data_IF_899040582377
#
_entry.id   IF_899040582377
#
_cell.length_a   1.000
_cell.length_b   1.000
_cell.length_c   1.000
_cell.angle_alpha   90.00
_cell.angle_beta   90.00
_cell.angle_gamma   90.00
#
_symmetry.space_group_name_H-M   'P 1'
#
loop_
_entity.id
_entity.type
_entity.pdbx_description
1 polymer ?
#
# COMPACT_ATOMS: atom_id res chain seq x y z
N UNK A 1 42.53 -26.15 11.01
CA UNK A 1 41.89 -26.30 9.48
C UNK A 1 40.44 -26.46 9.82
N UNK A 2 39.16 -25.37 9.43
CA UNK A 2 38.46 -25.76 9.36
C UNK A 2 37.92 -27.33 8.31
N UNK A 3 37.45 -28.01 9.07
CA UNK A 3 37.15 -29.41 7.82
C UNK A 3 35.44 -28.85 7.37
N UNK A 4 35.61 -28.77 6.06
CA UNK A 4 34.58 -28.44 5.07
C UNK A 4 33.80 -29.60 5.29
N UNK A 5 32.49 -29.63 5.74
CA UNK A 5 31.59 -30.95 5.75
C UNK A 5 31.26 -30.82 4.04
N UNK A 6 31.60 -31.75 3.12
CA UNK A 6 30.93 -32.24 2.32
C UNK A 6 29.55 -32.83 1.86
N UNK A 7 28.50 -32.81 2.50
CA UNK A 7 27.33 -33.38 2.30
C UNK A 7 27.21 -34.80 0.79
N UNK A 8 26.60 -35.97 0.93
CA UNK A 8 27.36 -36.49 -0.13
C UNK A 8 25.97 -36.08 -1.10
N UNK A 9 25.89 -36.44 -2.60
CA UNK A 9 24.72 -35.92 -3.48
C UNK A 9 23.36 -36.65 -3.24
N UNK A 10 22.58 -35.61 -2.82
CA UNK A 10 20.77 -36.11 -2.57
C UNK A 10 20.63 -35.87 -1.02
N UNK A 11 21.86 -35.19 -0.57
CA UNK A 11 21.16 -34.91 1.25
C UNK A 11 21.04 -33.64 1.48
N UNK A 12 19.90 -33.81 2.24
CA UNK A 12 19.57 -32.64 2.63
C UNK A 12 19.74 -32.73 4.23
N UNK A 13 20.23 -31.71 5.09
CA UNK A 13 20.26 -31.82 6.19
C UNK A 13 18.94 -31.92 7.30
N UNK A 14 18.95 -32.82 7.99
CA UNK A 14 17.49 -32.83 9.27
C UNK A 14 16.83 -31.23 9.48
N UNK A 15 15.81 -30.80 8.64
CA UNK A 15 15.02 -29.91 9.18
C UNK A 15 15.13 -28.37 8.03
N UNK A 16 15.80 -29.14 7.00
CA UNK A 16 15.51 -28.23 5.46
C UNK A 16 14.99 -27.78 5.03
N UNK A 17 13.81 -29.09 5.14
CA UNK A 17 12.09 -29.46 4.86
C UNK A 17 11.14 -28.92 5.45
N UNK A 18 11.64 -28.28 6.55
CA UNK A 18 10.75 -27.46 7.43
C UNK A 18 10.56 -25.99 7.51
N UNK A 19 11.79 -25.26 6.54
CA UNK A 19 12.14 -24.22 6.87
C UNK A 19 11.80 -23.28 5.89
N UNK A 20 11.23 -23.81 4.63
CA UNK A 20 10.38 -23.12 3.63
C UNK A 20 9.02 -23.01 3.88
N UNK A 21 8.06 -24.03 4.59
CA UNK A 21 7.23 -23.42 5.07
C UNK A 21 6.42 -22.50 5.24
N UNK A 22 7.17 -22.28 6.72
CA UNK A 22 7.22 -20.97 7.85
C UNK A 22 7.34 -19.58 7.23
N UNK A 23 8.70 -19.58 6.32
CA UNK A 23 8.13 -18.24 5.45
C UNK A 23 7.35 -18.43 4.28
N UNK A 24 6.72 -19.02 3.37
CA UNK A 24 5.90 -18.82 2.44
C UNK A 24 4.61 -18.41 3.02
N UNK A 25 4.20 -19.00 4.53
CA UNK A 25 2.66 -18.42 5.04
C UNK A 25 2.93 -17.20 5.33
N UNK A 26 3.95 -16.66 5.99
CA UNK A 26 4.49 -15.31 6.80
C UNK A 26 4.67 -14.70 5.49
N UNK A 27 4.71 -14.78 4.05
CA UNK A 27 4.60 -13.78 3.02
C UNK A 27 3.58 -13.58 2.47
N UNK A 28 2.82 -14.69 2.51
CA UNK A 28 1.31 -14.62 1.93
C UNK A 28 0.55 -13.92 3.01
N UNK A 29 0.65 -14.16 3.85
CA UNK A 29 -0.56 -13.14 5.22
C UNK A 29 0.31 -11.96 5.17
N UNK A 30 1.48 -11.34 5.33
CA UNK A 30 2.06 -10.24 5.08
C UNK A 30 1.36 -9.73 3.50
N UNK A 31 1.14 -10.09 2.72
CA UNK A 31 0.92 -9.51 1.18
C UNK A 31 -0.87 -9.39 1.29
N UNK A 32 -1.54 -10.62 2.14
CA UNK A 32 -2.85 -10.07 1.87
C UNK A 32 -3.21 -9.25 2.89
N UNK A 33 -2.35 -9.02 4.20
CA UNK A 33 -2.64 -7.57 5.04
C UNK A 33 -2.31 -6.14 4.24
N UNK A 34 -1.13 -6.65 3.62
CA UNK A 34 -0.95 -5.22 3.04
C UNK A 34 -1.74 -5.08 1.78
N UNK A 35 -2.55 -5.81 0.89
CA UNK A 35 -3.41 -5.60 -0.06
C UNK A 35 -4.52 -5.21 0.13
N UNK A 36 -4.87 -5.00 1.24
CA UNK A 36 -6.61 -4.58 2.00
C UNK A 36 -5.87 -3.57 2.87
N UNK A 37 -5.42 -3.25 3.67
CA UNK A 37 -4.98 -2.33 4.17
C UNK A 37 -4.96 -0.81 3.69
N UNK A 38 -4.26 -1.01 2.49
CA UNK A 38 -3.76 0.00 1.47
C UNK A 38 -4.71 1.19 1.10
N UNK A 39 -5.68 0.17 0.54
CA UNK A 39 -6.97 1.25 -0.37
C UNK A 39 -7.71 1.98 1.08
N UNK A 40 -7.61 0.80 2.08
CA UNK A 40 -8.62 1.48 3.58
C UNK A 40 -7.49 2.73 3.76
N UNK A 41 -6.36 2.83 3.98
CA UNK A 41 -5.62 3.73 4.36
C UNK A 41 -5.63 5.19 3.17
N UNK A 42 -5.30 4.80 2.08
CA UNK A 42 -6.06 5.47 0.68
C UNK A 42 -7.38 6.56 0.75
N UNK A 43 -8.52 5.79 0.97
CA UNK A 43 -9.54 6.32 1.29
C UNK A 43 -10.01 6.92 2.24
N UNK A 44 -9.24 6.94 3.76
CA UNK A 44 -9.33 7.47 4.17
C UNK A 44 -8.12 9.07 4.28
N UNK A 45 -7.37 8.81 3.89
CA UNK A 45 -6.42 9.80 3.54
C UNK A 45 -7.05 11.00 2.16
N UNK A 46 -7.36 10.14 1.22
CA UNK A 46 -8.47 10.95 0.48
C UNK A 46 -9.50 11.78 0.70
N UNK A 47 -10.29 10.81 1.43
CA UNK A 47 -11.44 11.79 1.69
C UNK A 47 -11.50 12.89 2.90
N UNK A 48 -10.70 12.47 3.73
CA UNK A 48 -9.84 13.58 4.79
C UNK A 48 -9.01 14.74 4.01
N UNK A 49 -8.18 14.03 3.01
CA UNK A 49 -7.85 15.65 2.58
C UNK A 49 -8.91 16.55 1.35
N UNK A 50 -10.34 16.10 1.17
CA UNK A 50 -11.34 16.64 0.43
C UNK A 50 -11.94 17.40 1.47
N UNK A 51 -12.11 17.01 2.33
CA UNK A 51 -13.32 17.84 3.67
C UNK A 51 -12.29 18.65 4.08
N UNK A 52 -10.70 18.76 4.28
CA UNK A 52 -9.96 20.19 4.56
C UNK A 52 -9.91 21.07 3.39
N UNK A 53 -10.01 20.46 2.06
CA UNK A 53 -10.29 21.23 0.63
C UNK A 53 -11.71 22.34 0.96
N UNK A 54 -12.66 21.71 1.36
CA UNK A 54 -14.06 22.20 1.38
C UNK A 54 -14.22 23.04 2.52
N UNK A 55 -13.07 22.88 3.85
CA UNK A 55 -13.28 23.71 5.04
C UNK A 55 -12.54 25.15 4.62
N UNK A 56 -11.45 25.27 3.49
CA UNK A 56 -10.51 26.47 3.03
C UNK A 56 -11.98 27.28 2.60
N UNK A 57 -12.65 26.94 1.39
CA UNK A 57 -13.87 27.58 1.08
C UNK A 57 -15.13 27.57 1.66
N UNK A 58 -15.43 27.01 2.66
CA UNK A 58 -17.09 27.70 3.06
C UNK A 58 -16.68 27.88 4.56
N UNK A 59 -15.50 27.65 5.75
CA UNK A 59 -15.50 27.83 6.53
C UNK A 59 -15.48 27.19 7.86
N UNK A 60 -15.87 27.94 8.13
CA UNK A 60 -16.56 27.37 10.07
C UNK A 60 -17.33 26.72 9.86
N UNK A 61 -18.21 25.45 9.00
CA UNK A 61 -19.37 24.55 8.74
C UNK A 61 -19.02 23.43 8.64
N UNK A 62 -17.88 23.58 8.02
CA UNK A 62 -17.10 21.76 8.04
C UNK A 62 -16.79 21.31 9.32
N UNK A 63 -16.93 19.62 9.00
CA UNK A 63 -15.86 19.01 9.85
C UNK A 63 -14.65 19.03 9.89
N UNK A 64 -14.08 19.73 10.92
CA UNK A 64 -12.40 19.90 11.44
C UNK A 64 -12.24 18.70 11.79
N UNK A 65 -12.90 18.23 12.96
CA UNK A 65 -12.25 17.21 13.79
C UNK A 65 -12.08 15.97 12.67
N UNK A 66 -13.36 15.49 12.59
CA UNK A 66 -13.57 13.99 11.58
C UNK A 66 -12.15 14.55 10.20
N UNK A 67 -12.04 15.52 9.78
CA UNK A 67 -11.33 15.59 8.68
C UNK A 67 -10.10 15.40 9.06
N UNK A 68 -9.30 15.73 10.18
CA UNK A 68 -8.05 15.48 10.94
C UNK A 68 -7.92 14.15 11.20
N UNK A 69 -8.58 13.30 11.33
CA UNK A 69 -8.87 12.02 12.04
C UNK A 69 -8.48 10.96 11.08
N UNK A 70 -9.20 11.65 10.11
CA UNK A 70 -9.26 10.72 8.39
C UNK A 70 -7.68 11.00 8.06
N UNK A 71 -7.22 12.02 7.73
CA UNK A 71 -5.90 11.84 6.98
C UNK A 71 -5.02 11.71 8.13
N UNK A 72 -4.98 11.72 9.95
CA UNK A 72 -4.06 10.70 10.30
C UNK A 72 -3.99 9.75 10.73
N UNK A 73 -5.78 8.89 10.52
CA UNK A 73 -5.65 7.85 10.34
C UNK A 73 -5.32 7.23 9.15
N UNK A 74 -6.03 7.40 7.84
CA UNK A 74 -5.19 7.00 6.48
C UNK A 74 -3.32 7.43 6.41
N UNK A 75 -2.73 8.10 7.29
CA UNK A 75 -1.56 7.89 7.24
C UNK A 75 -0.87 7.22 8.14
N UNK A 76 -1.58 6.86 9.32
CA UNK A 76 -0.52 5.77 9.97
C UNK A 76 -1.06 4.39 9.63
N UNK A 77 -1.93 4.38 9.12
CA UNK A 77 -1.81 2.71 8.30
C UNK A 77 -1.60 2.69 6.84
N UNK A 78 -0.80 3.73 6.08
CA UNK A 78 -0.06 4.03 5.22
C UNK A 78 1.30 3.24 5.68
N UNK A 79 1.28 4.06 6.67
CA UNK A 79 3.30 3.97 7.29
C UNK A 79 3.28 2.01 7.95
N UNK A 80 2.02 2.09 8.53
CA UNK A 80 1.80 0.70 9.27
C UNK A 80 1.94 -0.46 7.42
N UNK A 81 1.87 -0.04 6.60
CA UNK A 81 2.02 -0.69 5.31
C UNK A 81 2.93 -0.78 4.76
N UNK A 82 4.02 0.73 5.18
CA UNK A 82 5.52 0.63 4.80
C UNK A 82 6.31 -0.04 5.98
N UNK A 83 6.19 -0.13 7.11
CA UNK A 83 6.55 -0.68 8.38
C UNK A 83 6.17 -2.32 8.32
N UNK A 84 5.13 -2.63 7.02
CA UNK A 84 5.17 -3.96 7.10
C UNK A 84 5.96 -4.50 5.75
N UNK A 85 7.12 -4.15 5.21
CA UNK A 85 7.76 -4.04 4.27
C UNK A 85 9.16 -4.56 5.34
N UNK A 86 9.39 -4.62 6.37
CA UNK A 86 10.59 -5.08 6.97
C UNK A 86 10.14 -6.26 7.58
N UNK A 87 8.88 -7.31 7.15
CA UNK A 87 8.55 -8.26 7.31
C UNK A 87 8.33 -9.05 6.23
N UNK A 88 7.52 -8.51 5.45
CA UNK A 88 7.07 -8.81 4.09
C UNK A 88 7.40 -7.75 3.17
N UNK A 89 8.85 -7.63 2.53
CA UNK A 89 9.48 -6.90 1.37
C UNK A 89 7.91 -6.77 0.07
N UNK A 90 8.04 -7.62 -0.37
CA UNK A 90 7.13 -8.58 -1.57
C UNK A 90 5.83 -8.03 -1.24
N UNK A 91 4.90 -7.89 -0.24
CA UNK A 91 4.01 -8.06 0.07
C UNK A 91 3.62 -6.23 -0.08
N UNK A 92 4.51 -5.41 0.85
CA UNK A 92 4.47 -3.85 0.42
C UNK A 92 4.69 -3.67 -0.69
N UNK A 93 5.54 -3.79 -2.03
CA UNK A 93 5.74 -3.96 -3.19
C UNK A 93 4.72 -3.96 -3.86
N UNK A 94 3.76 -5.34 -3.44
CA UNK A 94 2.58 -5.68 -4.55
C UNK A 94 1.33 -4.71 -4.16
N UNK A 95 1.50 -4.47 -2.91
CA UNK A 95 0.55 -3.21 -2.07
C UNK A 95 0.98 -1.72 -3.00
N UNK A 96 2.24 -1.69 -3.14
CA UNK A 96 2.30 0.05 -3.79
C UNK A 96 2.00 -0.26 -5.41
N UNK A 97 2.27 -1.22 -5.39
CA UNK A 97 1.71 -1.42 -7.43
C UNK A 97 0.88 -1.64 -7.91
N UNK A 98 -0.31 -2.73 -6.98
CA UNK A 98 -1.33 -2.75 -7.46
C UNK A 98 -2.45 -1.29 -7.01
N UNK A 99 -2.73 -0.72 -6.11
CA UNK A 99 -2.88 0.83 -5.68
C UNK A 99 -2.52 1.94 -5.38
N UNK A 100 -1.48 2.25 -5.88
CA UNK A 100 -0.20 3.27 -6.26
C UNK A 100 -0.10 3.00 -7.38
N UNK A 101 1.27 2.53 -8.09
CA UNK A 101 1.94 3.15 -9.21
C UNK A 101 1.49 2.33 -9.89
N UNK A 102 0.75 1.48 -10.25
CA UNK A 102 0.00 1.07 -11.84
C UNK A 102 -1.56 2.15 -11.68
N UNK A 103 -2.16 2.62 -10.79
CA UNK A 103 -3.40 3.00 -11.05
C UNK A 103 -3.16 4.65 -11.23
N UNK A 104 -2.31 4.98 -11.34
CA UNK A 104 -0.97 6.33 -11.16
C UNK A 104 -0.49 6.59 -12.14
N UNK A 105 0.09 5.67 -13.35
CA UNK A 105 0.12 5.97 -14.19
C UNK A 105 -0.68 5.48 -15.19
N UNK A 106 -1.68 4.66 -15.25
CA UNK A 106 -2.87 4.62 -16.27
C UNK A 106 -3.41 5.34 -16.14
N UNK A 107 -3.78 6.87 -15.00
CA UNK A 107 -4.11 8.10 -15.22
C UNK A 107 -3.22 8.76 -16.09
N UNK A 108 -1.84 8.50 -15.90
CA UNK A 108 -0.76 9.66 -16.97
C UNK A 108 -1.04 9.32 -18.04
N UNK A 109 -1.50 7.59 -18.65
CA UNK A 109 -1.84 7.52 -20.03
C UNK A 109 -2.92 7.32 -20.61
N UNK A 110 -4.15 7.18 -19.66
CA UNK A 110 -5.36 7.09 -19.80
C UNK A 110 -6.72 7.40 -18.74
N UNK A 111 -6.52 8.76 -18.41
CA UNK A 111 -7.08 9.92 -17.67
C UNK A 111 -8.67 9.28 -17.63
N UNK A 112 -9.35 9.25 -18.78
CA UNK A 112 -10.57 9.16 -18.98
C UNK A 112 -11.30 7.79 -18.59
N UNK A 113 -10.49 6.58 -18.62
CA UNK A 113 -10.63 5.20 -17.89
C UNK A 113 -10.53 4.95 -17.07
N UNK A 114 -10.01 5.92 -16.40
CA UNK A 114 -9.06 5.62 -14.98
C UNK A 114 -10.41 6.07 -13.97
N UNK A 115 -10.88 7.30 -14.54
CA UNK A 115 -12.41 7.92 -14.00
C UNK A 115 -13.02 7.44 -13.97
N UNK A 116 -13.65 6.69 -15.18
CA UNK A 116 -14.65 5.26 -15.16
C UNK A 116 -14.86 4.85 -14.55
N UNK A 117 -13.25 4.28 -14.12
CA UNK A 117 -13.30 2.75 -13.33
C UNK A 117 -13.56 3.21 -12.03
N UNK A 118 -13.28 4.71 -11.36
CA UNK A 118 -14.03 4.78 -9.87
C UNK A 118 -15.28 5.20 -10.02
N UNK A 119 -15.60 5.98 -10.97
CA UNK A 119 -17.18 5.90 -11.24
C UNK A 119 -18.06 4.06 -11.27
N UNK A 120 -17.53 3.22 -11.69
CA UNK A 120 -17.87 2.06 -11.89
C UNK A 120 -17.96 1.16 -10.61
N UNK A 121 -17.31 1.72 -9.91
CA UNK A 121 -16.60 1.22 -8.42
C UNK A 121 -18.38 1.47 -7.47
N UNK A 122 -19.22 0.12 -7.61
CA UNK A 122 -20.85 -0.33 -6.90
C UNK A 122 -20.19 -0.05 -5.10
N UNK A 123 -21.11 0.11 -5.02
CA UNK A 123 -21.13 0.89 -3.19
C UNK A 123 -20.41 2.03 -2.62
N UNK A 124 -19.38 2.64 -3.41
CA UNK A 124 -18.99 3.62 -3.32
C UNK A 124 -19.79 5.18 -3.05
N UNK A 125 -19.78 6.04 -2.18
CA UNK A 125 -20.44 7.26 -1.89
C UNK A 125 -20.14 8.41 -2.74
N UNK A 126 -20.90 9.19 -3.24
CA UNK A 126 -20.44 10.33 -4.46
C UNK A 126 -19.22 10.99 -3.89
N UNK A 127 -19.12 11.43 -2.46
CA UNK A 127 -18.26 12.34 -1.86
C UNK A 127 -16.90 11.52 -1.68
N UNK A 128 -16.95 9.87 -1.41
CA UNK A 128 -15.71 8.93 -1.74
C UNK A 128 -15.42 8.87 -3.29
N UNK A 129 -16.22 8.99 -4.46
CA UNK A 129 -15.57 8.86 -5.58
C UNK A 129 -14.61 10.47 -5.90
N UNK A 130 -15.38 11.53 -5.54
CA UNK A 130 -14.74 13.13 -5.74
C UNK A 130 -13.48 12.60 -5.27
N UNK A 131 -13.30 12.24 -3.63
CA UNK A 131 -12.59 11.82 -2.79
C UNK A 131 -10.86 11.31 -3.65
N UNK A 132 -11.34 10.24 -4.38
CA UNK A 132 -10.51 8.84 -5.51
C UNK A 132 -10.38 9.55 -6.34
N UNK A 133 -11.29 10.47 -7.32
CA UNK A 133 -10.77 11.33 -8.40
C UNK A 133 -9.58 12.45 -8.06
N UNK A 134 -10.07 13.06 -6.79
CA UNK A 134 -8.79 14.41 -6.53
C UNK A 134 -7.80 13.65 -5.86
N UNK A 135 -7.68 12.57 -5.24
CA UNK A 135 -6.95 11.65 -4.80
C UNK A 135 -5.49 11.67 -6.31
N UNK A 136 -5.87 11.17 -7.08
CA UNK A 136 -6.03 10.46 -8.42
C UNK A 136 -5.29 11.56 -8.96
N UNK A 137 -5.98 12.61 -9.06
CA UNK A 137 -5.19 14.12 -9.97
C UNK A 137 -4.45 14.67 -9.36
N UNK A 138 -4.44 14.51 -7.89
CA UNK A 138 -3.51 15.38 -7.21
C UNK A 138 -1.70 14.30 -7.43
N UNK A 139 -1.68 13.84 -8.25
CA UNK A 139 -0.85 12.22 -8.55
C UNK A 139 -0.69 11.75 -6.71
N UNK A 140 -1.63 11.58 -5.85
CA UNK A 140 -1.21 11.25 -4.57
C UNK A 140 -0.96 9.28 -4.85
N UNK A 141 -1.66 8.85 -5.81
CA UNK A 141 -1.86 7.36 -6.43
C UNK A 141 0.04 6.88 -6.89
N UNK A 142 0.69 8.15 -7.52
CA UNK A 142 1.74 7.38 -7.45
C UNK A 142 2.98 7.87 -6.83
N UNK A 143 2.86 9.02 -5.67
CA UNK A 143 3.75 9.42 -4.72
C UNK A 143 3.56 8.14 -4.02
N UNK A 144 1.95 7.61 -3.03
CA UNK A 144 1.86 6.21 -2.44
C UNK A 144 2.44 4.87 -2.88
N UNK A 145 2.44 4.65 -3.85
CA UNK A 145 3.27 3.51 -5.38
C UNK A 145 4.56 3.41 -4.84
N UNK A 146 5.40 4.96 -4.97
CA UNK A 146 6.97 4.96 -5.18
C UNK A 146 7.27 5.20 -3.52
N UNK A 147 6.50 5.19 -2.62
CA UNK A 147 7.06 5.24 -1.19
C UNK A 147 6.90 3.85 -1.10
N UNK A 148 6.12 3.18 -1.00
CA UNK A 148 5.29 1.72 -0.84
C UNK A 148 6.91 0.67 -1.25
N UNK A 149 6.79 1.17 -2.84
CA UNK A 149 8.03 0.23 -3.52
C UNK A 149 9.31 0.68 -3.37
N UNK A 150 9.69 1.83 -2.70
CA UNK A 150 11.07 2.37 -2.00
C UNK A 150 10.96 1.62 -0.49
N UNK A 151 10.12 1.58 0.41
CA UNK A 151 10.19 1.25 1.39
C UNK A 151 10.09 -0.68 1.62
N UNK A 152 9.71 -1.04 0.46
CA UNK A 152 10.13 -2.53 0.22
C UNK A 152 11.92 -2.91 -0.17
N UNK A 153 12.18 -1.87 -1.39
CA UNK A 153 13.21 -2.28 -1.73
C UNK A 153 13.96 -1.81 -0.93
N UNK A 154 14.19 -0.87 0.40
CA UNK A 154 14.81 -0.48 1.60
C UNK A 154 15.03 -1.62 2.18
N UNK A 155 13.79 -2.05 2.53
CA UNK A 155 13.54 -3.76 3.53
C UNK A 155 14.09 -4.73 3.01
N UNK A 156 14.60 -5.12 1.71
CA UNK A 156 15.35 -5.98 0.97
C UNK A 156 17.02 -5.64 1.17
N UNK A 157 16.78 -4.66 0.52
CA UNK A 157 18.83 -4.73 0.38
C UNK A 157 19.00 -4.43 2.69
N UNK A 158 18.40 -4.15 3.34
CA UNK A 158 18.75 -4.24 4.82
C UNK A 158 19.01 -5.81 5.03
N UNK A 159 18.16 -6.67 4.36
CA UNK A 159 18.28 -7.92 4.38
C UNK A 159 19.63 -8.77 4.42
N UNK A 160 20.16 -8.07 3.40
CA UNK A 160 21.95 -8.45 2.55
C UNK A 160 22.80 -8.28 3.22
#
# INVERSE_FOLDING_TARGET
>A
MSSQYQPPAGWSPPGTQFQTRSGFGRTLAGTLISLVITPIGIGLAAHGALDTRQWVILGGSADRWGSNFQIIGGAVLLFLVAALAAFSPVGTAIAGLVWGLIPGILHILFPEDTYRQIENLPELSDDFRLALHNWVLNGFALLTGVFLLGAAVAATLRRR
#
